data_IF_637817332178
#
_entry.id   IF_637817332178
#
_cell.length_a   1.000
_cell.length_b   1.000
_cell.length_c   1.000
_cell.angle_alpha   90.00
_cell.angle_beta   90.00
_cell.angle_gamma   90.00
#
_symmetry.space_group_name_H-M   'P 1'
#
loop_
_entity.id
_entity.type
_entity.pdbx_description
1 polymer ?
#
# COMPACT_ATOMS: atom_id res chain seq x y z
N UNK A 1 16.57 -70.30 43.36
CA UNK A 1 17.92 -70.51 41.86
C UNK A 1 17.27 -70.36 40.55
N UNK A 2 17.42 -69.71 39.78
CA UNK A 2 17.21 -68.91 38.28
C UNK A 2 15.58 -68.17 38.39
N UNK A 3 15.91 -66.81 37.13
CA UNK A 3 16.77 -66.50 36.36
C UNK A 3 16.37 -65.47 36.21
N UNK A 4 16.72 -64.10 35.43
CA UNK A 4 16.28 -63.49 34.15
C UNK A 4 15.98 -62.05 34.71
N UNK A 5 16.52 -60.80 34.63
CA UNK A 5 17.39 -60.35 33.85
C UNK A 5 15.95 -58.97 32.88
N UNK A 6 16.16 -58.09 32.99
CA UNK A 6 15.28 -57.23 32.05
C UNK A 6 14.64 -56.86 32.09
N UNK A 7 13.97 -55.23 32.68
CA UNK A 7 13.79 -54.26 30.91
C UNK A 7 13.64 -52.99 31.54
N UNK A 8 14.41 -52.06 31.59
CA UNK A 8 14.93 -50.95 30.87
C UNK A 8 13.17 -50.29 31.05
N UNK A 9 12.83 -49.50 31.86
CA UNK A 9 11.43 -48.23 31.42
C UNK A 9 11.88 -47.11 31.87
N UNK A 10 12.67 -46.94 31.08
CA UNK A 10 12.79 -45.32 30.71
C UNK A 10 11.07 -44.18 31.21
N UNK A 11 11.52 -43.86 32.49
CA UNK A 11 10.34 -42.48 32.13
C UNK A 11 10.55 -41.96 31.50
N UNK A 12 10.65 -41.40 30.21
CA UNK A 12 11.14 -40.58 29.00
C UNK A 12 9.51 -40.10 29.45
N UNK A 13 9.50 -39.12 29.62
CA UNK A 13 7.40 -38.49 29.09
C UNK A 13 7.61 -37.82 27.59
N UNK A 14 7.02 -38.56 26.47
CA UNK A 14 6.03 -37.98 25.76
C UNK A 14 6.75 -36.98 24.93
N UNK A 15 7.62 -37.16 24.08
CA UNK A 15 7.44 -36.03 22.93
C UNK A 15 6.12 -36.02 22.81
N UNK A 16 5.75 -34.57 22.55
CA UNK A 16 4.42 -34.49 21.45
C UNK A 16 4.66 -33.12 22.18
N UNK A 17 4.63 -32.06 20.89
CA UNK A 17 4.48 -30.90 20.54
C UNK A 17 3.64 -30.55 21.99
N UNK A 18 4.22 -28.95 22.47
CA UNK A 18 3.46 -27.59 21.97
C UNK A 18 4.49 -26.63 22.06
N UNK A 19 5.07 -26.02 20.99
CA UNK A 19 5.60 -24.73 20.95
C UNK A 19 4.35 -24.11 20.94
N UNK A 20 3.40 -24.09 21.88
CA UNK A 20 2.61 -22.81 22.41
C UNK A 20 3.02 -21.31 21.58
N UNK A 21 3.29 -21.29 20.61
CA UNK A 21 3.10 -19.92 20.57
C UNK A 21 2.08 -19.15 20.72
N UNK A 22 1.86 -18.42 22.18
CA UNK A 22 1.56 -17.87 22.87
C UNK A 22 1.01 -16.68 21.77
N UNK A 23 -0.23 -16.99 20.77
CA UNK A 23 -0.90 -16.48 19.61
C UNK A 23 -1.31 -14.92 20.47
N UNK A 24 -0.64 -13.79 20.89
CA UNK A 24 -0.87 -12.65 21.92
C UNK A 24 -2.47 -12.63 20.99
N UNK A 25 -3.78 -13.11 21.54
CA UNK A 25 -5.10 -12.33 21.37
C UNK A 25 -4.93 -10.76 21.15
N UNK A 26 -4.34 -10.15 20.05
CA UNK A 26 -4.62 -8.60 19.15
C UNK A 26 -6.01 -8.37 19.04
N UNK A 27 -6.36 -7.55 20.21
CA UNK A 27 -7.30 -7.68 20.73
C UNK A 27 -8.45 -6.66 19.33
N UNK A 28 -7.47 -6.87 18.04
CA UNK A 28 -7.85 -6.08 16.38
C UNK A 28 -8.10 -7.57 15.21
N UNK A 29 -9.21 -7.58 14.52
CA UNK A 29 -8.21 -8.37 13.52
C UNK A 29 -7.35 -8.51 12.53
N UNK A 30 -6.64 -8.98 12.06
CA UNK A 30 -5.44 -9.00 11.01
C UNK A 30 -6.07 -8.24 9.84
N UNK A 31 -6.75 -8.14 9.57
CA UNK A 31 -7.26 -7.05 8.65
C UNK A 31 -7.18 -5.85 8.54
N UNK A 32 -7.34 -5.51 9.97
CA UNK A 32 -7.33 -3.96 10.56
C UNK A 32 -5.65 -3.60 10.29
N UNK A 33 -5.05 -4.29 10.44
CA UNK A 33 -3.45 -4.21 10.23
C UNK A 33 -3.41 -4.20 8.91
N UNK A 34 -3.91 -4.80 8.30
CA UNK A 34 -3.64 -4.77 6.21
C UNK A 34 -4.03 -3.49 5.91
N UNK A 35 -5.62 -3.55 6.46
CA UNK A 35 -6.31 -1.74 5.84
C UNK A 35 -5.51 -0.39 6.31
N UNK A 36 -4.84 -0.34 7.66
CA UNK A 36 -3.84 0.85 8.33
C UNK A 36 -2.93 0.54 7.40
N UNK A 37 -1.82 -0.44 7.10
CA UNK A 37 -0.70 -0.34 6.83
C UNK A 37 -1.28 0.34 4.97
N UNK A 38 -2.42 0.06 4.19
CA UNK A 38 -2.84 0.32 2.93
C UNK A 38 -2.79 1.64 3.05
N UNK A 39 -3.83 2.48 4.05
CA UNK A 39 -4.03 3.88 4.32
C UNK A 39 -2.95 4.44 4.22
N UNK A 40 -2.37 4.18 5.35
CA UNK A 40 -0.96 4.49 5.07
C UNK A 40 -0.04 4.78 3.71
N UNK A 41 0.04 3.46 3.34
CA UNK A 41 0.65 3.53 1.94
C UNK A 41 0.24 4.85 0.86
N UNK A 42 -1.09 4.60 0.44
CA UNK A 42 -1.99 5.81 -0.12
C UNK A 42 -1.40 6.93 0.30
N UNK A 43 -1.67 7.13 2.17
CA UNK A 43 -1.10 8.89 2.38
C UNK A 43 0.06 9.11 2.05
N UNK A 44 0.98 7.91 2.12
CA UNK A 44 2.48 8.31 1.77
C UNK A 44 2.85 8.86 0.35
N UNK A 45 1.93 8.01 -0.97
CA UNK A 45 1.72 8.10 -2.36
C UNK A 45 1.51 9.61 -2.48
N UNK A 46 -0.01 9.66 -1.65
CA UNK A 46 -0.71 11.17 -2.77
C UNK A 46 -0.12 11.85 -2.28
N UNK A 47 0.52 12.50 -1.04
CA UNK A 47 1.25 13.44 -0.25
C UNK A 47 2.36 13.64 -1.50
N UNK A 48 3.68 12.69 -1.27
CA UNK A 48 4.67 12.09 -2.68
C UNK A 48 4.32 12.66 -3.82
N UNK A 49 3.18 12.42 -4.37
CA UNK A 49 2.45 12.71 -5.85
C UNK A 49 2.40 14.20 -5.67
N UNK A 50 2.05 15.11 -4.83
CA UNK A 50 1.56 16.34 -5.05
C UNK A 50 2.74 16.89 -4.54
N UNK A 51 3.95 17.14 -3.74
CA UNK A 51 5.18 17.43 -3.89
C UNK A 51 5.80 17.16 -5.18
N UNK A 52 5.64 16.05 -5.78
CA UNK A 52 6.30 15.85 -6.90
C UNK A 52 6.26 16.67 -8.31
N UNK A 53 4.30 16.66 -7.70
CA UNK A 53 3.66 17.50 -8.97
C UNK A 53 4.53 18.90 -9.05
N UNK A 54 4.21 20.02 -7.83
CA UNK A 54 5.08 20.84 -7.62
C UNK A 54 6.13 20.96 -8.33
N UNK A 55 7.14 20.26 -8.10
CA UNK A 55 8.49 20.50 -8.38
C UNK A 55 8.77 20.32 -9.82
N UNK A 56 8.02 19.45 -10.48
CA UNK A 56 7.95 19.10 -12.07
C UNK A 56 7.19 20.12 -12.63
N UNK A 57 6.59 21.04 -12.12
CA UNK A 57 5.61 21.91 -13.03
C UNK A 57 7.03 23.09 -13.06
N UNK A 58 7.23 23.46 -11.87
CA UNK A 58 8.84 24.52 -11.65
C UNK A 58 9.39 24.29 -12.21
N UNK A 59 10.37 23.07 -12.00
CA UNK A 59 11.85 22.68 -12.51
C UNK A 59 11.99 22.23 -13.54
N UNK A 60 10.43 21.08 -14.29
CA UNK A 60 11.42 19.93 -15.27
C UNK A 60 10.48 21.25 -16.22
N UNK A 61 9.19 22.05 -15.98
CA UNK A 61 8.48 22.31 -17.16
C UNK A 61 8.76 23.82 -17.30
N UNK A 62 9.44 24.47 -16.45
CA UNK A 62 9.58 25.66 -16.37
C UNK A 62 8.88 26.96 -16.15
N UNK A 63 7.20 26.50 -16.08
CA UNK A 63 6.22 27.17 -15.76
C UNK A 63 6.52 28.47 -14.51
N UNK A 64 5.64 29.55 -15.28
CA UNK A 64 5.64 30.72 -13.89
C UNK A 64 4.92 30.08 -12.44
N UNK A 65 5.61 30.79 -11.72
CA UNK A 65 4.90 30.33 -10.12
C UNK A 65 3.19 30.45 -10.10
N UNK A 66 2.78 31.53 -10.65
CA UNK A 66 1.17 31.35 -10.70
C UNK A 66 0.79 30.39 -11.73
N UNK A 67 1.02 30.35 -13.09
CA UNK A 67 0.72 29.08 -13.90
C UNK A 67 0.53 27.95 -12.78
N UNK A 68 1.96 27.33 -12.47
CA UNK A 68 2.21 26.07 -12.06
C UNK A 68 1.36 26.01 -10.38
N UNK A 69 0.84 27.50 -9.62
CA UNK A 69 0.36 26.86 -8.33
C UNK A 69 -1.72 26.87 -9.03
N UNK A 70 -1.87 27.38 -10.05
CA UNK A 70 -3.14 27.28 -11.03
C UNK A 70 -3.33 25.83 -11.09
N UNK A 71 -2.24 25.11 -11.74
CA UNK A 71 -2.48 23.75 -12.14
C UNK A 71 -2.47 23.23 -10.86
N UNK A 72 -1.62 22.88 -9.97
CA UNK A 72 -1.62 22.42 -8.59
C UNK A 72 -2.97 22.48 -7.86
N UNK A 73 -4.21 23.45 -8.27
CA UNK A 73 -4.92 23.88 -7.45
C UNK A 73 -6.06 23.37 -8.18
N UNK A 74 -5.96 23.26 -9.81
CA UNK A 74 -6.94 22.20 -10.32
C UNK A 74 -6.86 20.90 -10.12
N UNK A 75 -6.00 20.56 -10.44
CA UNK A 75 -5.69 18.82 -10.15
C UNK A 75 -6.04 18.70 -8.87
N UNK A 76 -5.65 19.07 -7.86
CA UNK A 76 -6.32 18.91 -6.14
C UNK A 76 -7.61 19.27 -6.37
N UNK A 77 -8.34 20.11 -6.83
CA UNK A 77 -9.87 20.03 -6.64
C UNK A 77 -10.71 18.57 -7.54
N UNK A 78 -9.55 18.02 -8.47
CA UNK A 78 -10.05 17.00 -9.28
C UNK A 78 -9.99 16.34 -8.11
N UNK A 79 -9.23 15.72 -7.80
CA UNK A 79 -8.81 14.68 -6.42
C UNK A 79 -10.01 14.89 -5.35
N UNK A 80 -10.66 15.98 -4.96
CA UNK A 80 -11.59 16.11 -4.20
C UNK A 80 -13.40 15.39 -5.11
N UNK A 81 -13.22 15.87 -5.93
CA UNK A 81 -14.45 15.62 -6.72
C UNK A 81 -14.69 14.29 -6.85
N UNK A 82 -13.23 13.53 -7.72
CA UNK A 82 -13.35 12.29 -8.42
C UNK A 82 -14.17 11.10 -7.44
N UNK A 83 -13.98 11.04 -5.94
CA UNK A 83 -14.01 10.31 -4.93
C UNK A 83 -15.46 10.06 -4.71
N UNK A 84 -16.25 11.60 -4.97
CA UNK A 84 -17.68 11.32 -4.82
C UNK A 84 -18.33 11.01 -5.96
N UNK A 85 -17.90 11.15 -7.53
CA UNK A 85 -18.41 10.38 -8.04
C UNK A 85 -17.92 9.28 -8.25
N UNK A 86 -17.11 8.72 -7.63
CA UNK A 86 -16.71 7.37 -7.28
C UNK A 86 -17.82 6.29 -6.51
N UNK A 87 -17.82 6.98 -5.45
CA UNK A 87 -18.89 6.46 -4.70
C UNK A 87 -20.38 6.95 -4.99
N UNK A 88 -20.92 7.87 -6.00
CA UNK A 88 -21.91 7.38 -6.50
C UNK A 88 -21.96 6.24 -7.11
N UNK A 89 -21.14 6.10 -7.82
CA UNK A 89 -20.53 4.77 -8.79
C UNK A 89 -20.59 3.18 -8.33
N UNK A 90 -20.15 3.52 -6.98
CA UNK A 90 -20.15 2.27 -6.08
C UNK A 90 -21.41 1.81 -5.33
N UNK A 91 -22.08 2.98 -5.22
CA UNK A 91 -23.91 2.92 -4.81
C UNK A 91 -24.83 2.37 -5.80
N UNK A 92 -25.06 2.88 -7.08
CA UNK A 92 -25.50 2.57 -7.80
C UNK A 92 -24.98 1.17 -9.04
N UNK A 93 -24.20 0.75 -9.16
CA UNK A 93 -24.11 -0.12 -10.18
C UNK A 93 -23.02 -1.60 -9.57
N UNK A 94 -21.98 -0.97 -9.13
CA UNK A 94 -20.69 -2.05 -9.25
C UNK A 94 -20.70 -2.78 -8.27
N UNK A 95 -21.34 -2.61 -6.81
CA UNK A 95 -20.88 -2.81 -5.39
C UNK A 95 -19.66 -2.15 -5.08
N UNK A 96 -19.85 -2.59 -3.17
CA UNK A 96 -18.51 -1.50 -2.77
C UNK A 96 -17.38 -2.24 -3.10
N UNK A 97 -17.40 -3.50 -3.33
CA UNK A 97 -15.83 -4.09 -3.38
C UNK A 97 -14.98 -3.99 -4.60
N UNK A 98 -16.19 -3.97 -5.26
CA UNK A 98 -15.59 -4.32 -7.40
C UNK A 98 -15.09 -2.46 -7.77
N UNK A 99 -15.62 -2.01 -7.12
CA UNK A 99 -15.25 -0.36 -7.18
C UNK A 99 -14.19 0.09 -6.78
N UNK A 100 -13.87 -0.35 -5.74
CA UNK A 100 -12.63 -0.07 -4.88
C UNK A 100 -11.32 -0.80 -5.57
N UNK A 101 -11.56 -2.03 -6.24
CA UNK A 101 -10.42 -2.33 -7.03
C UNK A 101 -10.67 -2.10 -8.27
N UNK A 102 -11.15 -1.62 -8.59
CA UNK A 102 -11.20 -0.73 -10.08
C UNK A 102 -10.52 0.47 -9.97
N UNK A 103 -10.53 1.24 -8.81
CA UNK A 103 -10.21 2.36 -8.41
C UNK A 103 -8.70 2.42 -8.27
N UNK A 104 -8.18 1.37 -7.37
CA UNK A 104 -7.07 1.05 -7.35
C UNK A 104 -5.93 1.08 -8.02
N UNK A 105 -6.52 0.14 -8.94
CA UNK A 105 -5.72 -0.15 -10.53
C UNK A 105 -5.08 0.97 -11.15
N UNK A 106 -6.14 1.92 -11.09
CA UNK A 106 -6.12 2.94 -11.85
C UNK A 106 -4.98 4.18 -11.08
N UNK A 107 -5.35 4.18 -9.48
CA UNK A 107 -4.46 4.66 -8.89
C UNK A 107 -3.24 3.73 -8.99
N UNK A 108 -2.73 3.26 -9.07
CA UNK A 108 -1.35 1.98 -9.53
C UNK A 108 -0.90 2.45 -10.65
N UNK A 109 -1.92 2.92 -12.03
CA UNK A 109 -1.14 3.20 -13.27
C UNK A 109 -0.91 4.77 -13.59
N UNK A 110 -2.03 5.32 -12.70
CA UNK A 110 -1.31 6.98 -12.50
C UNK A 110 0.35 6.94 -11.64
N UNK A 111 0.45 6.52 -11.02
CA UNK A 111 1.79 6.08 -9.98
C UNK A 111 3.24 5.61 -10.70
N UNK A 112 2.70 4.35 -11.72
CA UNK A 112 3.13 4.34 -12.75
C UNK A 112 4.10 5.11 -13.57
N UNK A 113 2.59 5.43 -14.31
CA UNK A 113 2.84 6.94 -15.38
C UNK A 113 3.82 8.08 -15.05
N UNK A 114 3.39 8.57 -13.57
CA UNK A 114 4.43 9.83 -12.75
C UNK A 114 6.03 9.00 -12.58
N UNK A 115 5.74 8.22 -12.09
CA UNK A 115 7.32 7.52 -12.41
C UNK A 115 8.19 7.14 -13.51
N UNK A 116 7.40 6.60 -14.53
CA UNK A 116 8.01 6.75 -15.94
C UNK A 116 8.52 8.04 -16.38
N UNK A 117 7.41 9.67 -15.97
CA UNK A 117 7.91 10.04 -16.13
C UNK A 117 8.97 11.52 -15.92
N UNK A 118 9.31 10.45 -14.29
CA UNK A 118 10.06 11.53 -13.74
C UNK A 118 11.43 10.37 -13.74
N UNK A 119 11.35 9.68 -14.46
CA UNK A 119 13.05 9.22 -14.87
C UNK A 119 13.56 9.74 -15.71
N UNK A 120 14.37 10.43 -15.78
CA UNK A 120 15.10 11.02 -16.87
C UNK A 120 15.77 10.44 -17.72
N UNK A 121 15.16 10.29 -19.03
CA UNK A 121 15.98 9.29 -20.23
C UNK A 121 17.13 9.83 -20.17
N UNK A 122 18.36 9.08 -19.85
CA UNK A 122 19.35 9.10 -20.46
C UNK A 122 20.20 11.13 -20.20
N UNK A 123 20.85 10.96 -19.08
CA UNK A 123 22.32 11.59 -19.35
C UNK A 123 22.87 11.51 -20.67
N UNK A 124 22.73 12.07 -21.64
CA UNK A 124 24.04 12.43 -22.36
C UNK A 124 24.69 13.71 -21.46
N UNK A 125 26.17 13.75 -21.77
CA UNK A 125 27.00 14.73 -21.42
C UNK A 125 26.50 15.50 -22.21
N UNK A 126 25.93 16.84 -21.89
CA UNK A 126 25.75 18.28 -22.36
C UNK A 126 27.31 18.94 -22.05
N UNK A 127 28.05 18.89 -23.53
CA UNK A 127 29.22 19.76 -23.78
C UNK A 127 29.36 21.22 -22.94
#
# INVERSE_FOLDING_TARGET
MSSDINENKAVVPSDEKDVESTAKKIPYPKSVFLIVLNEFCERFSYYGMRAILALYLQNVLNFSENTSTIIFHVFTMFDYITPLFGGMLADSVLGKFRTIFYLSAVYALGNITLSLAATPTLKLPTV
#
